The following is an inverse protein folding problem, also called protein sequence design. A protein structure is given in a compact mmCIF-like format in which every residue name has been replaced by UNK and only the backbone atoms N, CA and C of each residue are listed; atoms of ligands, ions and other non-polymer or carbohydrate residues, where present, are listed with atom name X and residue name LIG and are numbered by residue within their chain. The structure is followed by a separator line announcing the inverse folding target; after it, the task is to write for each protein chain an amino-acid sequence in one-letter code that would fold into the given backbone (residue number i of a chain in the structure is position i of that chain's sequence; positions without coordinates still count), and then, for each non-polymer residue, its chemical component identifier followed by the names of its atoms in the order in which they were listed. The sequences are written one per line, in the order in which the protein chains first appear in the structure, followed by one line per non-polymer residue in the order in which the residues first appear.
data_IF_935238686969
#
_entry.id   IF_935238686969
#
_cell.length_a   1.000
_cell.length_b   1.000
_cell.length_c   1.000
_cell.angle_alpha   90.00
_cell.angle_beta   90.00
_cell.angle_gamma   90.00
#
_symmetry.space_group_name_H-M   'P 1'
#
loop_
_entity.id
_entity.type
_entity.pdbx_description
1 polymer ?
#
# COMPACT_ATOMS: atom_id res chain seq x y z
N UNK A 1 9.17 0.19 -21.41
CA UNK A 1 8.87 -0.47 -21.37
C UNK A 1 7.90 -1.04 -21.37
N UNK A 2 7.66 -2.91 -21.65
CA UNK A 2 6.94 -3.53 -21.22
C UNK A 2 6.48 -3.96 -20.03
N UNK A 3 5.21 -3.31 -18.94
CA UNK A 3 5.15 -3.21 -18.03
C UNK A 3 3.80 -3.88 -17.60
N UNK A 4 4.15 -5.43 -16.49
CA UNK A 4 2.45 -5.92 -15.85
C UNK A 4 2.33 -5.23 -14.89
N UNK A 5 1.01 -5.03 -14.35
CA UNK A 5 0.57 -4.26 -12.85
C UNK A 5 -0.54 -5.53 -13.37
N UNK A 6 -0.57 -6.04 -12.07
CA UNK A 6 -1.95 -6.83 -11.54
C UNK A 6 -2.39 -6.07 -10.19
N UNK A 7 -3.35 -6.32 -10.05
CA UNK A 7 -4.46 -5.21 -8.98
C UNK A 7 -4.64 -3.98 -9.88
N UNK A 8 -4.42 -3.56 -11.12
CA UNK A 8 -4.48 -2.35 -11.35
C UNK A 8 -5.65 -1.81 -11.17
N UNK A 9 -6.53 -2.56 -11.12
CA UNK A 9 -8.51 -2.15 -11.01
C UNK A 9 -8.32 -1.24 -9.32
N UNK A 10 -7.28 -1.39 -8.59
CA UNK A 10 -7.45 -0.97 -7.03
C UNK A 10 -7.01 0.62 -7.39
N UNK A 11 -7.48 1.00 -5.92
CA UNK A 11 -7.01 2.42 -5.77
C UNK A 11 -5.16 3.02 -6.23
N UNK A 12 -4.64 1.98 -5.70
CA UNK A 12 -2.97 1.77 -6.22
C UNK A 12 -3.03 2.15 -7.80
N UNK A 13 -3.71 0.92 -7.83
CA UNK A 13 -3.36 0.19 -9.75
C UNK A 13 -3.58 1.04 -10.56
N UNK A 14 -4.65 1.96 -9.98
CA UNK A 14 -5.36 2.67 -11.18
C UNK A 14 -4.35 3.95 -11.53
N UNK A 15 -3.57 4.81 -10.45
CA UNK A 15 -2.99 5.52 -10.51
C UNK A 15 -1.17 5.14 -10.86
N UNK A 16 -0.95 4.21 -10.51
CA UNK A 16 0.10 3.55 -11.25
C UNK A 16 -0.11 3.43 -13.00
N UNK A 17 -1.25 2.81 -13.05
CA UNK A 17 -1.13 2.31 -14.47
C UNK A 17 -1.50 3.59 -15.12
N UNK A 18 -2.30 4.43 -15.21
CA UNK A 18 -2.25 6.04 -15.39
C UNK A 18 -0.90 6.64 -16.07
N UNK A 19 0.22 6.78 -14.75
CA UNK A 19 1.71 7.69 -14.95
C UNK A 19 2.13 6.47 -15.62
N UNK A 20 2.39 5.35 -15.49
CA UNK A 20 3.48 4.67 -16.92
C UNK A 20 2.67 4.44 -17.55
N UNK A 21 2.20 4.67 -18.24
CA UNK A 21 0.96 4.47 -19.77
C UNK A 21 1.62 6.20 -20.18
N UNK A 22 1.41 7.25 -19.51
CA UNK A 22 1.50 8.27 -20.17
C UNK A 22 3.07 8.42 -20.09
N UNK A 23 3.82 8.43 -19.46
CA UNK A 23 5.88 7.82 -19.82
C UNK A 23 5.98 7.57 -20.72
N UNK A 24 5.21 6.84 -21.39
CA UNK A 24 5.29 5.86 -22.39
C UNK A 24 5.59 4.35 -22.45
N UNK A 25 5.50 3.94 -21.80
CA UNK A 25 5.42 2.42 -21.15
C UNK A 25 4.13 1.89 -21.47
N UNK A 26 4.71 0.40 -21.96
CA UNK A 26 3.30 -0.44 -22.63
C UNK A 26 2.92 -1.34 -21.43
N UNK A 27 1.69 -0.58 -20.95
CA UNK A 27 1.73 -1.29 -19.08
C UNK A 27 0.32 -2.55 -19.64
N UNK A 28 0.47 -3.69 -19.13
CA UNK A 28 -0.26 -4.65 -19.15
C UNK A 28 -1.05 -4.93 -17.63
N UNK A 29 -2.34 -4.65 -17.80
CA UNK A 29 -3.02 -4.82 -16.63
C UNK A 29 -3.51 -6.21 -16.18
N UNK A 30 -3.12 -7.08 -15.41
CA UNK A 30 -4.44 -8.16 -14.75
C UNK A 30 -4.76 -7.89 -13.66
N UNK A 31 -6.36 -8.09 -14.07
CA UNK A 31 -7.29 -7.89 -12.91
C UNK A 31 -8.72 -8.57 -13.18
N UNK A 32 -9.32 -9.35 -11.83
CA UNK A 32 -10.42 -9.67 -12.42
C UNK A 32 -11.87 -9.25 -12.20
N UNK A 33 -11.59 -7.83 -12.12
CA UNK A 33 -12.76 -6.42 -11.70
C UNK A 33 -12.85 -6.45 -13.71
N UNK A 34 -13.71 -6.71 -14.95
CA UNK A 34 -13.79 -6.70 -16.00
C UNK A 34 -14.13 -5.21 -16.10
N UNK A 35 -15.23 -4.53 -15.12
CA UNK A 35 -15.78 -3.34 -15.11
C UNK A 35 -14.59 -2.15 -14.96
N UNK A 36 -13.53 -2.26 -14.31
CA UNK A 36 -12.63 -1.51 -13.62
C UNK A 36 -11.22 -1.56 -15.24
N UNK A 37 -11.13 -2.59 -15.66
CA UNK A 37 -10.39 -2.89 -16.33
C UNK A 37 -10.84 -2.24 -18.06
N UNK A 38 -12.59 -1.99 -18.11
CA UNK A 38 -12.54 -1.43 -19.09
C UNK A 38 -12.34 0.19 -19.09
N UNK A 39 -12.80 0.83 -17.38
CA UNK A 39 -12.41 2.26 -17.37
C UNK A 39 -10.64 2.35 -17.35
N UNK A 40 -10.38 1.55 -17.49
CA UNK A 40 -8.74 1.84 -17.74
C UNK A 40 -8.09 1.36 -19.20
N UNK A 41 -8.92 1.26 -20.09
CA UNK A 41 -8.53 1.23 -21.46
C UNK A 41 -8.22 2.80 -21.98
N UNK A 42 -7.09 2.86 -22.35
CA UNK A 42 -6.43 4.00 -22.71
C UNK A 42 -4.96 3.50 -23.54
N UNK A 43 -4.47 4.46 -24.95
CA UNK A 43 -3.86 4.11 -25.41
C UNK A 43 -2.28 3.63 -25.07
N UNK A 44 -1.62 2.47 -24.97
CA UNK A 44 -0.45 2.11 -24.38
C UNK A 44 -0.52 1.32 -23.47
N UNK A 45 -2.38 1.20 -22.92
CA UNK A 45 -2.60 -0.07 -22.15
C UNK A 45 -3.41 -0.96 -22.68
N UNK A 46 -3.09 -2.00 -22.25
CA UNK A 46 -3.59 -3.72 -22.61
C UNK A 46 -4.17 -4.25 -21.07
N UNK A 47 -5.49 -4.60 -21.68
CA UNK A 47 -6.15 -5.08 -20.45
C UNK A 47 -6.26 -6.76 -20.25
N UNK A 48 -5.98 -7.48 -19.46
CA UNK A 48 -6.27 -8.79 -19.05
C UNK A 48 -7.33 -8.66 -18.04
N UNK A 49 -8.73 -9.72 -18.13
CA UNK A 49 -9.30 -10.20 -16.83
C UNK A 49 -9.17 -11.14 -16.67
N UNK A 50 -8.68 -11.95 -15.70
CA UNK A 50 -8.10 -13.07 -14.84
C UNK A 50 -8.17 -13.05 -13.01
N UNK A 51 -8.13 -13.82 -12.75
CA UNK A 51 -7.52 -14.18 -11.32
C UNK A 51 -6.05 -14.54 -11.23
N UNK A 52 -5.46 -13.77 -10.73
CA UNK A 52 -4.01 -14.40 -9.82
C UNK A 52 -3.84 -15.94 -9.51
N UNK A 53 -4.89 -16.68 -8.85
CA UNK A 53 -4.53 -17.82 -8.65
C UNK A 53 -4.61 -18.68 -9.74
N UNK A 54 -5.22 -18.41 -10.99
CA UNK A 54 -5.30 -19.42 -12.23
C UNK A 54 -3.89 -19.06 -12.50
N UNK A 55 -3.00 -19.91 -13.16
CA UNK A 55 -1.66 -20.25 -13.48
C UNK A 55 -1.39 -20.14 -14.99
N UNK A 56 -1.93 -20.38 -15.73
CA UNK A 56 -2.30 -20.45 -17.05
C UNK A 56 -2.73 -18.63 -17.51
N UNK A 57 -3.63 -18.05 -16.97
CA UNK A 57 -3.83 -16.19 -16.69
C UNK A 57 -2.65 -15.67 -16.64
N UNK A 58 -1.82 -16.22 -15.26
CA UNK A 58 -0.96 -15.06 -14.87
C UNK A 58 0.15 -15.69 -16.30
N UNK A 59 0.52 -16.93 -16.69
CA UNK A 59 1.24 -17.23 -18.03
C UNK A 59 1.80 -16.34 -18.57
N UNK A 60 0.08 -16.18 -19.33
CA UNK A 60 -0.41 -15.35 -20.60
C UNK A 60 0.05 -14.00 -20.10
N UNK A 61 -0.38 -13.36 -18.70
CA UNK A 61 0.23 -12.08 -18.61
C UNK A 61 1.65 -11.47 -18.32
N UNK A 62 2.07 -12.20 -18.23
CA UNK A 62 3.44 -12.29 -17.99
C UNK A 62 4.67 -12.23 -19.38
N UNK A 63 3.87 -12.94 -20.71
CA UNK A 63 4.75 -13.21 -21.52
C UNK A 63 5.27 -11.67 -22.23
N UNK A 64 5.96 -11.34 -22.34
CA UNK A 64 7.02 -10.58 -23.34
C UNK A 64 7.39 -9.27 -21.89
N UNK A 65 6.89 -9.23 -20.92
CA UNK A 65 7.19 -8.51 -20.36
C UNK A 65 8.59 -7.94 -19.61
N UNK A 66 9.18 -7.21 -19.30
CA UNK A 66 10.43 -6.59 -18.82
C UNK A 66 10.19 -6.50 -17.00
N UNK A 67 9.42 -5.88 -16.74
CA UNK A 67 8.83 -5.72 -15.09
C UNK A 67 7.56 -6.00 -14.86
N UNK A 68 7.51 -6.04 -13.06
CA UNK A 68 6.05 -6.61 -12.82
C UNK A 68 5.85 -5.85 -11.34
N UNK A 69 4.75 -5.01 -11.75
CA UNK A 69 4.44 -4.35 -10.25
C UNK A 69 3.13 -5.20 -9.76
N UNK A 70 3.80 -5.79 -8.71
CA UNK A 70 2.59 -6.80 -8.04
C UNK A 70 1.69 -5.94 -6.62
N UNK A 71 0.41 -5.76 -7.28
CA UNK A 71 -0.61 -5.30 -6.39
C UNK A 71 -1.53 -6.01 -6.20
N UNK A 72 -2.24 -7.00 -6.79
CA UNK A 72 -2.95 -7.45 -6.50
C UNK A 72 -3.03 -8.42 -5.39
N UNK A 73 -4.15 -8.61 -4.58
CA UNK A 73 -4.43 -9.03 -3.23
C UNK A 73 -6.14 -9.35 -3.01
N UNK A 74 -6.50 -10.50 -2.35
CA UNK A 74 -7.52 -11.11 -2.05
C UNK A 74 -7.78 -10.23 -0.77
N UNK A 75 -7.30 -9.63 -0.05
CA UNK A 75 -7.79 -9.29 1.32
C UNK A 75 -8.95 -9.86 2.08
N UNK A 76 -9.24 -10.97 1.64
CA UNK A 76 -9.65 -12.04 2.72
C UNK A 76 -9.21 -12.52 3.70
N UNK A 77 -10.30 -12.72 4.75
CA UNK A 77 -10.31 -12.74 5.97
C UNK A 77 -10.07 -14.51 6.33
N UNK A 78 -10.29 -15.27 5.18
CA UNK A 78 -9.84 -16.71 5.09
C UNK A 78 -8.52 -16.89 5.02
N UNK A 79 -7.96 -17.68 5.72
CA UNK A 79 -6.78 -18.19 5.63
C UNK A 79 -6.30 -19.28 4.39
N UNK A 80 -6.91 -19.91 4.68
CA UNK A 80 -7.06 -20.59 3.29
C UNK A 80 -6.77 -19.80 2.02
N UNK A 81 -7.90 -19.11 1.61
CA UNK A 81 -7.66 -17.88 0.54
C UNK A 81 -6.57 -17.24 0.50
N UNK A 82 -6.07 -16.69 1.75
CA UNK A 82 -4.52 -16.06 1.53
C UNK A 82 -3.77 -17.25 1.11
N UNK A 83 -3.56 -18.19 1.51
CA UNK A 83 -2.20 -19.16 1.03
C UNK A 83 -2.52 -19.54 -0.24
N UNK A 84 -3.99 -19.98 -1.11
CA UNK A 84 -5.05 -20.13 -2.12
C UNK A 84 -4.45 -19.47 -3.18
N UNK A 85 -4.49 -18.15 -3.07
CA UNK A 85 -4.95 -17.05 -3.90
C UNK A 85 -3.80 -16.03 -3.75
N UNK A 86 -3.39 -15.66 -2.56
CA UNK A 86 -2.22 -14.72 -2.80
C UNK A 86 -1.20 -15.24 -2.46
N UNK A 87 -0.77 -16.49 -1.75
CA UNK A 87 0.97 -16.90 -1.57
C UNK A 87 0.78 -17.50 -3.24
N UNK A 88 0.12 -18.18 -3.45
CA UNK A 88 0.13 -19.43 -4.54
C UNK A 88 0.22 -18.47 -5.92
N UNK A 89 -0.97 -17.92 -5.89
CA UNK A 89 -0.80 -16.55 -7.39
C UNK A 89 0.07 -15.95 -7.29
N UNK A 90 1.54 -15.57 -6.28
CA UNK A 90 2.40 -15.20 -5.97
C UNK A 90 3.51 -15.74 -6.38
N UNK A 91 3.33 -17.01 -6.53
CA UNK A 91 4.48 -18.64 -6.78
C UNK A 91 4.13 -18.48 -8.38
N UNK A 92 3.34 -18.51 -8.49
CA UNK A 92 2.90 -18.97 -10.27
C UNK A 92 3.55 -17.57 -11.38
N UNK A 93 3.45 -16.08 -10.45
CA UNK A 93 4.03 -15.02 -10.97
C UNK A 93 5.25 -15.05 -11.00
N UNK A 94 6.36 -15.49 -9.76
CA UNK A 94 7.41 -15.40 -10.03
C UNK A 94 8.12 -16.71 -10.55
N UNK A 95 7.44 -18.27 -11.04
CA UNK A 95 7.67 -19.04 -11.95
C UNK A 95 7.74 -18.12 -13.08
N UNK A 96 6.53 -17.83 -13.91
CA UNK A 96 6.22 -17.57 -15.42
C UNK A 96 7.22 -16.29 -15.36
N UNK A 97 7.53 -14.93 -14.07
CA UNK A 97 8.69 -14.76 -14.47
C UNK A 97 9.94 -15.16 -14.35
N UNK A 98 10.22 -16.07 -14.18
CA UNK A 98 11.83 -16.65 -14.12
C UNK A 98 11.58 -17.36 -15.70
N UNK A 99 10.55 -17.96 -15.96
CA UNK A 99 10.71 -18.20 -17.41
C UNK A 99 10.54 -17.58 -18.02
N UNK A 100 9.70 -16.51 -18.58
CA UNK A 100 9.67 -15.20 -19.30
C UNK A 100 11.26 -14.41 -19.36
N UNK A 101 12.11 -14.53 -18.30
CA UNK A 101 13.42 -13.44 -18.10
C UNK A 101 12.52 -12.27 -18.15
N UNK A 102 12.00 -12.15 -16.94
CA UNK A 102 11.29 -10.75 -16.81
C UNK A 102 12.70 -10.40 -15.84
N UNK A 103 13.09 -9.21 -15.83
CA UNK A 103 14.48 -8.49 -15.40
C UNK A 103 14.20 -8.41 -13.68
N UNK A 104 12.73 -7.72 -13.52
CA UNK A 104 12.08 -7.00 -12.30
C UNK A 104 10.90 -7.36 -11.53
N UNK A 105 10.92 -7.61 -10.51
CA UNK A 105 9.42 -7.62 -9.66
C UNK A 105 9.52 -6.49 -8.66
N UNK A 106 8.28 -5.34 -8.67
CA UNK A 106 8.12 -4.60 -7.11
C UNK A 106 7.16 -5.47 -6.87
N UNK A 107 6.94 -5.79 -5.59
CA UNK A 107 5.93 -6.26 -4.80
C UNK A 107 5.61 -5.42 -3.70
N UNK A 108 4.12 -5.03 -3.61
CA UNK A 108 3.78 -4.70 -2.64
C UNK A 108 3.63 -5.35 -1.10
N UNK A 109 4.47 -4.95 -0.40
CA UNK A 109 4.22 -5.08 1.21
C UNK A 109 3.11 -4.47 2.31
N UNK A 110 3.28 -4.26 3.27
CA UNK A 110 2.94 -3.84 4.34
C UNK A 110 3.23 -3.35 5.39
N UNK A 111 2.86 -2.94 6.43
CA UNK A 111 3.29 -2.65 7.75
C UNK A 111 3.16 -3.93 8.68
N UNK A 112 2.32 -4.48 8.18
CA UNK A 112 1.34 -5.22 9.10
C UNK A 112 1.97 -6.77 8.90
N UNK A 113 2.94 -6.46 7.99
CA UNK A 113 3.79 -7.83 8.01
C UNK A 113 5.53 -7.90 9.36
N UNK A 114 5.41 -6.57 9.66
CA UNK A 114 6.34 -6.67 10.76
C UNK A 114 5.70 -6.77 11.80
N UNK A 115 4.56 -6.86 12.35
CA UNK A 115 3.94 -7.50 13.39
C UNK A 115 2.87 -6.63 14.07
N UNK A 116 3.75 -6.56 15.39
CA UNK A 116 3.65 -5.26 16.06
C UNK A 116 5.47 -4.38 16.66
N UNK A 117 4.81 -2.99 16.26
CA UNK A 117 5.97 -1.99 16.22
C UNK A 117 6.86 -1.75 17.40
N UNK A 118 8.13 -2.44 17.28
CA UNK A 118 8.68 -2.36 18.66
C UNK A 118 9.49 -1.20 18.97
N UNK A 119 10.01 -0.27 17.99
CA UNK A 119 10.87 0.54 17.55
C UNK A 119 10.02 2.11 17.68
N UNK A 120 10.34 3.07 17.46
CA UNK A 120 9.65 4.38 16.69
C UNK A 120 11.14 5.14 16.28
N UNK A 121 11.27 5.61 15.07
CA UNK A 121 10.99 4.90 14.12
C UNK A 121 11.15 3.74 13.73
N UNK A 122 10.48 2.93 13.11
CA UNK A 122 10.92 1.71 11.79
C UNK A 122 11.48 1.03 10.90
N UNK A 123 12.60 0.84 10.69
CA UNK A 123 13.36 0.90 9.82
C UNK A 123 13.20 -1.09 9.26
N UNK A 124 13.80 -1.09 7.89
CA UNK A 124 13.79 -2.04 8.02
C UNK A 124 14.18 -3.69 8.05
N UNK A 125 15.05 -3.43 9.55
CA UNK A 125 15.69 -4.15 10.03
C UNK A 125 14.75 -5.11 11.50
N UNK A 126 13.41 -4.21 11.22
CA UNK A 126 12.55 -4.55 12.20
C UNK A 126 12.45 -6.21 12.63
N UNK A 127 12.12 -6.73 13.75
CA UNK A 127 11.46 -8.12 13.35
C UNK A 127 10.24 -8.40 13.40
N UNK A 128 10.18 -9.32 12.45
CA UNK A 128 8.62 -9.91 12.09
C UNK A 128 7.82 -10.33 13.10
N UNK A 129 7.09 -10.20 14.54
CA UNK A 129 6.46 -10.56 15.05
C UNK A 129 5.09 -10.84 14.86
N UNK A 130 4.80 -12.06 13.89
CA UNK A 130 3.43 -11.54 13.27
C UNK A 130 2.67 -12.35 14.64
N UNK A 131 2.68 -13.33 15.33
CA UNK A 131 1.71 -13.69 16.32
C UNK A 131 1.26 -12.20 17.10
N UNK A 132 1.80 -11.01 16.97
CA UNK A 132 1.27 -9.81 17.78
C UNK A 132 0.86 -8.86 16.29
N UNK A 133 0.88 -9.14 15.15
CA UNK A 133 0.12 -8.30 14.10
C UNK A 133 -1.53 -8.65 14.42
N UNK A 134 -2.12 -7.38 14.24
CA UNK A 134 -3.37 -7.16 14.27
C UNK A 134 -4.05 -7.53 13.50
N UNK A 135 -3.63 -8.41 12.24
CA UNK A 135 -4.27 -9.63 11.51
C UNK A 135 -3.17 -10.50 11.40
N UNK A 136 -2.87 -11.70 12.17
CA UNK A 136 -1.83 -12.66 11.96
C UNK A 136 -1.54 -13.19 10.75
N UNK A 137 -2.69 -13.89 10.26
CA UNK A 137 -3.23 -14.63 8.84
C UNK A 137 -2.50 -13.98 7.52
N UNK A 138 -3.00 -12.73 7.84
CA UNK A 138 -2.30 -11.81 6.46
C UNK A 138 -1.14 -11.35 7.03
N UNK A 139 -0.49 -10.49 7.87
CA UNK A 139 0.57 -10.63 8.15
C UNK A 139 1.26 -11.95 7.60
N UNK A 140 1.04 -13.09 8.03
CA UNK A 140 1.89 -13.79 7.84
C UNK A 140 1.93 -14.37 5.87
N UNK A 141 1.06 -14.30 5.33
CA UNK A 141 0.62 -14.86 4.04
C UNK A 141 1.93 -12.95 3.59
N UNK A 142 1.79 -12.00 4.07
CA UNK A 142 2.58 -10.98 3.33
C UNK A 142 3.96 -10.97 3.63
N UNK A 143 4.32 -11.69 4.89
CA UNK A 143 5.60 -12.16 5.14
C UNK A 143 6.19 -13.07 3.72
N UNK A 144 4.98 -14.33 3.53
CA UNK A 144 5.74 -15.60 3.13
C UNK A 144 6.16 -15.06 1.58
N UNK A 145 5.27 -14.05 1.00
CA UNK A 145 5.57 -13.65 -0.37
C UNK A 145 6.65 -12.66 -0.54
N UNK A 146 7.26 -11.96 0.98
CA UNK A 146 8.09 -11.15 1.02
C UNK A 146 9.18 -11.99 0.32
N UNK A 147 9.40 -13.17 1.60
CA UNK A 147 10.58 -13.85 1.69
C UNK A 147 10.63 -15.00 0.13
N UNK A 148 9.41 -15.28 -0.15
CA UNK A 148 9.77 -15.91 -1.72
C UNK A 148 10.46 -15.09 -2.28
N UNK A 149 9.82 -13.95 -2.40
CA UNK A 149 10.57 -12.47 -3.39
C UNK A 149 12.58 -12.84 -3.32
N UNK A 150 12.85 -12.48 -1.97
CA UNK A 150 14.16 -12.83 -1.56
C UNK A 150 15.12 -14.20 -1.64
N UNK A 151 14.38 -14.82 -1.80
CA UNK A 151 14.50 -16.60 -2.29
C UNK A 151 14.75 -16.59 -3.66
N UNK A 152 13.70 -16.07 -4.32
CA UNK A 152 13.83 -16.52 -5.95
C UNK A 152 14.95 -14.95 -6.42
N UNK A 153 15.25 -14.13 -6.15
CA UNK A 153 16.41 -13.11 -6.10
C UNK A 153 17.68 -13.80 -6.10
N UNK A 154 17.67 -14.35 -5.14
CA UNK A 154 18.57 -15.05 -4.92
C UNK A 154 18.93 -16.43 -5.92
N UNK A 155 18.41 -17.00 -6.05
CA UNK A 155 18.38 -18.31 -7.10
C UNK A 155 18.26 -17.76 -8.40
N UNK A 156 17.89 -16.44 -9.13
CA UNK A 156 17.56 -16.30 -10.01
C UNK A 156 18.02 -15.38 -10.79
N UNK A 157 18.41 -15.24 -11.83
CA UNK A 157 18.76 -13.21 -12.38
C UNK A 157 18.05 -12.35 -12.64
N UNK A 158 16.98 -12.40 -11.45
CA UNK A 158 15.66 -11.36 -11.81
C UNK A 158 15.72 -10.65 -10.18
N UNK A 159 15.87 -9.16 -10.50
CA UNK A 159 15.07 -8.04 -9.26
C UNK A 159 14.10 -8.22 -8.88
N UNK A 160 13.79 -8.92 -7.36
CA UNK A 160 12.66 -8.65 -6.92
C UNK A 160 13.05 -7.82 -5.69
N UNK A 161 12.21 -6.76 -5.57
CA UNK A 161 12.05 -5.68 -4.05
C UNK A 161 10.50 -5.61 -3.74
N UNK A 162 10.49 -5.58 -2.58
CA UNK A 162 9.18 -5.04 -1.82
C UNK A 162 9.77 -3.90 -1.27
N UNK A 163 8.55 -3.16 -1.30
CA UNK A 163 7.96 -2.06 -0.85
C UNK A 163 7.29 -2.13 0.29
N UNK A 164 7.60 -1.58 1.09
CA UNK A 164 6.50 -1.70 2.56
C UNK A 164 5.64 -0.37 2.60
N UNK A 165 4.19 -1.05 2.98
CA UNK A 165 3.08 0.85 2.86
C UNK A 165 2.62 0.50 3.96
N UNK A 166 2.16 1.46 5.00
CA UNK A 166 1.51 1.26 6.16
C UNK A 166 -0.45 2.14 5.43
N UNK A 167 0.02 3.24 5.07
CA UNK A 167 -1.66 3.74 4.27
C UNK A 167 -1.02 4.70 3.18
N UNK A 168 -1.83 4.57 1.64
CA UNK A 168 -1.53 4.87 1.09
C UNK A 168 -3.12 5.57 0.71
N UNK A 169 -2.85 6.84 0.06
CA UNK A 169 -3.84 7.89 -0.17
C UNK A 169 -3.48 8.41 -1.74
N UNK A 170 -4.54 8.79 -2.22
CA UNK A 170 -4.75 9.68 -3.28
C UNK A 170 -4.90 11.14 -3.35
N UNK A 171 -5.79 11.86 -4.50
CA UNK A 171 -6.79 12.73 -4.36
C UNK A 171 -7.88 12.62 -3.22
N UNK A 172 -8.53 11.30 -3.21
CA UNK A 172 -9.09 10.92 -1.62
C UNK A 172 -8.26 10.11 -0.75
N UNK A 173 -8.61 10.15 0.41
CA UNK A 173 -8.42 9.61 1.52
C UNK A 173 -9.77 8.88 2.27
N UNK A 174 -10.26 7.61 2.77
CA UNK A 174 -11.13 6.99 3.73
C UNK A 174 -10.33 5.81 4.52
N UNK A 175 -11.69 4.91 4.55
CA UNK A 175 -11.48 3.67 4.85
C UNK A 175 -12.05 3.64 6.01
N UNK A 176 -12.45 2.69 7.00
CA UNK A 176 -13.41 2.31 7.91
C UNK A 176 -13.02 3.17 9.41
N UNK A 177 -11.73 3.35 9.95
CA UNK A 177 -11.10 4.21 11.02
C UNK A 177 -11.70 5.42 10.71
N UNK A 178 -10.83 6.33 9.48
CA UNK A 178 -11.43 8.09 9.06
C UNK A 178 -12.78 7.72 8.90
N UNK A 179 -13.93 7.03 8.17
CA UNK A 179 -15.07 7.36 8.04
C UNK A 179 -15.51 6.89 9.63
N UNK A 180 -14.91 6.42 10.74
CA UNK A 180 -15.43 5.76 12.13
C UNK A 180 -15.38 7.57 12.89
N UNK A 181 -14.16 7.90 12.31
CA UNK A 181 -13.59 9.33 13.49
C UNK A 181 -14.89 10.85 12.62
N UNK A 182 -15.12 10.45 11.27
CA UNK A 182 -15.65 11.39 10.68
C UNK A 182 -17.41 11.77 11.53
N UNK A 183 -17.90 10.53 11.76
CA UNK A 183 -19.14 10.31 11.96
C UNK A 183 -19.29 10.27 13.28
N UNK A 184 -18.37 9.91 14.53
CA UNK A 184 -17.74 10.50 15.75
C UNK A 184 -17.98 11.98 15.61
N UNK A 185 -17.50 12.76 15.05
CA UNK A 185 -17.14 14.26 14.83
C UNK A 185 -18.89 14.52 15.24
N UNK A 186 -19.24 14.57 13.94
CA UNK A 186 -21.00 14.32 13.38
C UNK A 186 -21.78 14.25 14.85
N UNK A 187 -21.65 13.07 15.30
CA UNK A 187 -22.84 12.62 15.88
C UNK A 187 -22.39 12.21 17.51
N UNK A 188 -21.23 12.47 17.62
CA UNK A 188 -20.81 12.58 19.84
C UNK A 188 -20.43 13.87 19.75
N UNK A 189 -19.93 14.58 18.83
CA UNK A 189 -19.09 15.87 19.10
C UNK A 189 -17.69 15.88 19.49
N UNK A 190 -17.33 14.40 19.48
CA UNK A 190 -15.97 14.16 20.12
C UNK A 190 -15.11 13.57 19.00
N UNK A 191 -13.90 13.31 18.99
CA UNK A 191 -13.34 12.41 18.13
C UNK A 191 -12.09 11.82 19.71
N UNK A 192 -12.47 10.52 19.82
CA UNK A 192 -11.75 9.99 20.76
C UNK A 192 -10.64 8.77 20.16
N UNK A 193 -9.32 9.65 20.22
CA UNK A 193 -7.72 8.31 19.45
C UNK A 193 -6.75 8.41 20.90
N UNK A 194 -6.06 7.41 20.50
CA UNK A 194 -4.67 6.92 21.46
C UNK A 194 -3.79 7.89 21.56
N UNK A 195 -3.36 8.46 22.31
CA UNK A 195 -2.51 9.52 22.47
C UNK A 195 -0.84 9.23 22.12
N UNK A 196 -0.04 9.60 21.31
CA UNK A 196 1.07 9.56 20.64
C UNK A 196 0.68 8.29 19.94
N UNK A 197 0.54 7.61 18.97
CA UNK A 197 0.38 7.06 18.55
C UNK A 197 -0.32 7.80 16.99
N UNK A 198 0.18 6.92 15.55
CA UNK A 198 0.16 7.87 14.16
C UNK A 198 0.20 6.65 13.36
N UNK A 199 0.93 7.17 12.17
CA UNK A 199 1.80 5.89 11.21
C UNK A 199 2.07 7.10 9.92
N UNK A 200 2.69 6.19 9.28
CA UNK A 200 2.85 6.94 7.94
C UNK A 200 2.01 6.84 6.29
N UNK A 201 1.54 8.20 6.59
CA UNK A 201 1.29 7.91 5.29
C UNK A 201 1.92 8.26 3.59
N UNK A 202 1.54 7.37 2.87
CA UNK A 202 2.42 7.64 1.55
C UNK A 202 1.49 8.20 0.56
N UNK A 203 1.84 8.95 -0.14
CA UNK A 203 1.21 9.96 -1.26
C UNK A 203 1.44 8.67 -2.49
N UNK A 204 0.26 8.56 -3.31
CA UNK A 204 0.35 7.76 -4.53
C UNK A 204 1.47 8.34 -5.59
N UNK A 205 1.73 9.03 -5.68
CA UNK A 205 2.80 9.76 -6.98
C UNK A 205 4.07 9.61 -5.83
N UNK A 206 4.51 9.69 -4.42
CA UNK A 206 5.64 9.53 -4.04
C UNK A 206 5.78 7.55 -3.88
N UNK A 207 5.04 7.17 -3.78
CA UNK A 207 4.73 5.64 -4.12
C UNK A 207 5.29 4.99 -5.46
N UNK A 208 4.85 5.86 -6.71
CA UNK A 208 5.09 5.76 -8.24
C UNK A 208 6.53 6.02 -8.34
N UNK A 209 7.07 7.20 -7.64
CA UNK A 209 8.48 7.75 -7.51
C UNK A 209 9.20 6.75 -7.25
N UNK A 210 9.18 6.20 -6.17
CA UNK A 210 9.71 4.89 -5.74
C UNK A 210 10.03 3.72 -6.14
N UNK A 211 8.74 3.26 -6.87
CA UNK A 211 8.40 2.28 -8.04
C UNK A 211 9.64 2.55 -9.00
N UNK A 212 9.47 3.57 -9.62
CA UNK A 212 10.52 4.24 -10.60
C UNK A 212 11.94 4.07 -10.38
N UNK A 213 12.40 4.41 -9.15
CA UNK A 213 13.63 5.13 -8.94
C UNK A 213 13.78 3.03 -8.22
N UNK A 214 13.54 2.12 -8.14
CA UNK A 214 13.83 0.93 -7.79
C UNK A 214 13.90 0.37 -9.48
N UNK A 215 12.85 0.50 -10.60
CA UNK A 215 13.24 -0.06 -11.86
C UNK A 215 14.36 0.81 -12.62
N UNK A 216 14.92 2.11 -12.05
CA UNK A 216 16.11 2.52 -12.22
C UNK A 216 17.42 2.03 -11.90
N UNK A 217 17.31 2.32 -10.34
CA UNK A 217 18.69 1.46 -9.67
C UNK A 217 19.13 -0.23 -9.86
N UNK A 218 17.58 -0.81 -9.74
CA UNK A 218 17.80 -2.63 -9.48
C UNK A 218 18.28 -3.00 -8.73
N UNK A 219 18.10 -2.28 -7.62
CA UNK A 219 17.87 -3.25 -6.59
C UNK A 219 17.63 -4.60 -6.16
N UNK A 220 18.26 -5.42 -5.61
CA UNK A 220 17.92 -7.13 -5.69
C UNK A 220 17.37 -7.58 -4.24
N UNK A 221 16.84 -8.00 -4.16
CA UNK A 221 16.65 -9.10 -3.04
C UNK A 221 16.04 -7.96 -1.53
N UNK A 222 15.60 -6.78 -1.95
CA UNK A 222 15.72 -5.62 -0.96
C UNK A 222 14.20 -5.01 -0.38
N UNK A 223 14.06 -4.47 0.66
CA UNK A 223 13.13 -3.92 1.53
C UNK A 223 12.58 -2.84 0.99
N UNK A 224 12.18 -1.38 0.99
CA UNK A 224 12.17 -0.50 1.35
C UNK A 224 10.57 0.08 2.26
N UNK A 225 11.04 1.24 2.87
CA UNK A 225 10.06 1.29 3.94
C UNK A 225 9.78 3.20 2.95
N UNK A 226 8.38 3.34 2.13
CA UNK A 226 8.36 4.63 1.61
C UNK A 226 7.48 4.94 2.87
N UNK A 227 7.43 6.00 2.47
CA UNK A 227 6.48 7.45 3.47
C UNK A 227 6.27 8.88 3.07
N UNK A 228 5.39 9.33 2.54
CA UNK A 228 5.41 10.36 2.67
C UNK A 228 5.23 11.69 3.73
N UNK A 229 4.77 11.22 4.48
CA UNK A 229 4.51 12.03 6.19
C UNK A 229 3.74 11.18 7.05
N UNK A 230 4.43 11.46 8.19
CA UNK A 230 3.88 10.62 8.99
C UNK A 230 2.98 11.76 10.25
N UNK A 231 1.74 11.34 10.42
CA UNK A 231 0.93 11.69 11.18
C UNK A 231 0.36 11.00 11.93
N UNK A 232 -0.03 11.88 13.65
CA UNK A 232 -0.13 11.57 14.63
C UNK A 232 -1.95 11.36 14.52
N UNK A 233 -2.50 10.40 15.27
CA UNK A 233 -3.96 10.39 15.14
C UNK A 233 -4.57 11.82 15.64
N UNK A 234 -3.90 12.59 16.68
CA UNK A 234 -4.37 13.62 17.25
C UNK A 234 -4.66 14.61 15.93
N UNK A 235 -3.75 14.82 15.21
CA UNK A 235 -3.29 15.27 13.91
C UNK A 235 -4.52 15.08 12.85
N UNK A 236 -4.26 14.06 12.60
CA UNK A 236 -5.79 13.39 11.76
C UNK A 236 -6.60 13.91 12.31
N UNK A 237 -7.35 13.48 13.38
CA UNK A 237 -8.66 14.11 14.47
C UNK A 237 -8.95 15.34 14.22
N UNK A 238 -7.95 16.16 14.22
CA UNK A 238 -8.27 17.68 14.02
C UNK A 238 -8.23 18.05 13.08
N UNK A 239 -7.69 17.49 11.87
CA UNK A 239 -8.21 17.87 10.06
C UNK A 239 -9.76 17.42 10.21
N UNK A 240 -10.41 16.42 10.77
CA UNK A 240 -11.20 15.48 10.80
C UNK A 240 -12.03 17.25 11.44
N UNK A 241 -12.12 17.53 12.50
CA UNK A 241 -12.64 18.23 13.74
C UNK A 241 -12.69 19.55 12.52
N UNK A 242 -12.06 20.03 12.03
CA UNK A 242 -11.92 21.41 11.40
C UNK A 242 -13.05 21.23 9.80
N UNK A 243 -13.27 20.04 9.33
CA UNK A 243 -13.98 20.04 8.04
C UNK A 243 -15.64 19.35 8.38
N UNK A 244 -15.62 18.06 9.29
CA UNK A 244 -16.32 18.03 9.47
C UNK A 244 -17.69 18.26 10.71
N UNK A 245 -17.10 19.00 11.73
CA UNK A 245 -17.45 19.66 12.55
C UNK A 245 -16.83 20.41 13.79
N UNK A 246 -16.48 21.28 12.99
CA UNK A 246 -15.38 22.88 14.28
C UNK A 246 -16.02 22.75 15.71
N UNK A 247 -16.87 22.67 16.37
CA UNK A 247 -17.28 22.32 17.50
C UNK A 247 -17.22 21.44 18.57
N UNK A 248 -16.85 20.08 17.26
CA UNK A 248 -16.27 19.07 17.66
C UNK A 248 -15.06 19.13 18.63
N UNK A 249 -14.58 18.24 19.55
CA UNK A 249 -13.43 18.38 20.47
C UNK A 249 -12.15 17.01 19.88
N UNK A 250 -11.43 16.96 19.72
CA UNK A 250 -10.44 15.74 19.94
C UNK A 250 -10.02 15.69 21.37
N UNK A 251 -10.28 14.39 21.85
CA UNK A 251 -9.97 13.81 23.07
C UNK A 251 -8.79 12.34 22.67
N UNK A 252 -7.90 13.10 23.33
CA UNK A 252 -6.30 12.02 23.55
C UNK A 252 -6.31 10.71 24.65
N UNK A 253 -6.54 9.85 24.47
CA UNK A 253 -6.39 8.95 25.78
C UNK A 253 -5.51 8.09 25.84
N UNK A 254 -4.63 8.35 27.11
CA UNK A 254 -3.48 7.20 26.97
C UNK A 254 -3.72 5.75 26.64
N UNK A 255 -2.69 5.34 25.86
CA UNK A 255 -2.62 4.18 25.15
C UNK A 255 -2.99 2.71 26.21
N UNK A 256 -2.21 2.87 27.04
CA UNK A 256 -2.76 1.84 28.37
C UNK A 256 -4.06 1.72 28.45
N UNK A 257 -5.00 2.78 28.19
CA UNK A 257 -6.48 2.86 28.75
C UNK A 257 -6.94 2.80 27.36
N UNK A 258 -6.58 2.67 26.33
CA UNK A 258 -7.33 2.75 25.13
C UNK A 258 -8.11 1.19 24.56
N UNK A 259 -9.22 1.77 25.16
CA UNK A 259 -10.56 0.44 24.57
C UNK A 259 -10.96 -0.35 22.68
N UNK A 260 -10.67 1.30 22.43
CA UNK A 260 -10.85 0.98 20.48
C UNK A 260 -9.95 -0.43 19.90
N UNK A 261 -9.91 -0.10 18.60
CA UNK A 261 -9.31 -0.45 17.69
C UNK A 261 -7.79 -0.47 17.51
N UNK A 262 -7.36 -1.50 17.89
CA UNK A 262 -5.69 -1.97 17.73
C UNK A 262 -4.95 -1.47 16.54
N UNK A 263 -5.58 -1.41 15.79
CA UNK A 263 -5.16 -0.36 14.68
C UNK A 263 -4.88 1.03 15.04
N UNK A 264 -5.05 1.65 15.84
CA UNK A 264 -5.21 2.71 16.39
C UNK A 264 -3.91 3.08 17.19
N UNK A 265 -3.61 2.08 18.05
CA UNK A 265 -2.68 1.57 18.73
C UNK A 265 -1.17 1.62 18.33
N UNK A 266 -0.78 1.09 17.39
CA UNK A 266 0.69 0.61 16.47
C UNK A 266 0.70 2.12 16.33
N UNK A 267 2.01 2.64 16.63
CA UNK A 267 2.79 3.50 16.16
C UNK A 267 3.72 3.38 14.54
N UNK A 268 3.16 3.09 13.76
CA UNK A 268 3.52 3.21 12.50
C UNK A 268 4.68 4.22 11.59
N UNK A 269 5.55 4.82 12.66
CA UNK A 269 6.38 5.50 11.84
C UNK A 269 7.89 5.26 11.30
N UNK A 270 7.72 5.24 9.83
CA UNK A 270 8.64 4.26 9.29
C UNK A 270 10.08 5.02 9.30
N UNK A 271 11.43 4.50 9.14
CA UNK A 271 12.31 5.41 8.36
C UNK A 271 12.19 4.66 6.72
N UNK A 272 12.93 5.92 6.17
CA UNK A 272 12.57 6.07 4.72
C UNK A 272 14.27 6.25 4.92
N UNK A 273 15.20 5.99 5.45
CA UNK A 273 16.51 6.90 5.43
C UNK A 273 17.28 5.57 4.19
N UNK A 274 17.02 4.21 4.48
CA UNK A 274 17.54 3.39 3.51
C UNK A 274 17.03 3.69 2.00
N UNK A 275 15.75 3.87 1.52
CA UNK A 275 15.18 4.27 0.12
C UNK A 275 15.88 5.59 -0.14
N UNK A 276 16.31 6.86 0.87
CA UNK A 276 16.75 7.84 0.70
C UNK A 276 18.37 7.39 0.06
N UNK A 277 19.05 6.86 0.27
CA UNK A 277 20.36 6.46 0.52
C UNK A 277 20.62 5.39 -0.44
N UNK A 278 19.78 4.58 -1.07
CA UNK A 278 19.94 3.41 -2.00
C UNK A 278 19.43 3.70 -3.31
N UNK A 279 17.82 4.30 -3.28
CA UNK A 279 17.46 4.22 -4.42
C UNK A 279 17.31 6.21 -4.47
N UNK A 280 17.71 6.82 -3.98
CA UNK A 280 17.80 8.45 -3.89
C UNK A 280 16.70 9.11 -3.94
N UNK A 281 15.65 7.99 -3.22
CA UNK A 281 14.05 8.87 -3.11
C UNK A 281 13.90 9.64 -2.22
N UNK A 282 12.91 10.68 -2.17
CA UNK A 282 12.38 11.82 -1.69
C UNK A 282 11.06 12.00 -1.86
N UNK A 283 10.83 12.68 -0.78
CA UNK A 283 8.96 12.64 -0.77
C UNK A 283 9.29 14.37 -1.54
N UNK A 284 8.14 14.25 -2.58
CA UNK A 284 7.82 14.69 -3.85
C UNK A 284 7.36 16.75 -2.83
N UNK A 285 6.85 16.30 -2.16
CA UNK A 285 6.43 17.01 -0.91
C UNK A 285 6.58 17.62 0.56
N UNK A 286 6.99 18.63 0.65
CA UNK A 286 7.27 18.85 2.42
C UNK A 286 6.59 18.38 3.17
N UNK A 287 6.66 18.62 4.53
CA UNK A 287 6.08 18.10 5.63
C UNK A 287 4.18 19.04 5.06
N UNK A 288 4.58 20.25 5.44
CA UNK A 288 3.31 21.51 5.03
C UNK A 288 2.50 20.75 4.47
N UNK A 289 3.35 20.96 2.49
CA UNK A 289 2.67 20.51 1.81
C UNK A 289 1.93 18.99 1.27
N UNK A 290 2.55 18.34 2.57
CA UNK A 290 1.88 16.85 2.27
C UNK A 290 0.57 16.54 3.36
N UNK A 291 0.70 17.37 4.59
CA UNK A 291 -0.43 17.68 5.26
C UNK A 291 -1.23 18.57 4.46
N UNK A 292 -1.07 18.98 3.89
CA UNK A 292 -2.51 20.17 2.99
C UNK A 292 -3.02 19.28 2.41
N UNK A 293 -2.17 18.43 1.59
CA UNK A 293 -2.60 17.47 0.25
C UNK A 293 -3.75 16.56 1.18
N UNK A 294 -3.20 16.02 2.18
CA UNK A 294 -4.18 15.09 2.90
C UNK A 294 -5.27 15.81 3.01
N UNK A 295 -5.40 16.57 3.74
CA UNK A 295 -6.47 17.66 4.50
C UNK A 295 -7.79 18.20 3.45
N UNK A 296 -7.23 18.17 1.73
CA UNK A 296 -7.80 18.44 0.36
C UNK A 296 -8.59 16.76 0.60
N UNK A 297 -7.45 15.34 0.57
CA UNK A 297 -7.96 14.52 0.16
C UNK A 297 -9.15 13.79 1.21
N UNK A 298 -9.23 14.43 2.05
CA UNK A 298 -10.26 14.15 3.22
C UNK A 298 -11.45 14.74 3.20
N UNK A 299 -11.46 15.87 2.07
CA UNK A 299 -12.65 16.69 1.83
C UNK A 299 -13.89 15.66 1.34
N UNK A 300 -13.58 14.45 0.36
CA UNK A 300 -14.84 13.92 -0.31
C UNK A 300 -15.40 12.72 0.60
N UNK A 301 -14.04 12.38 1.04
CA UNK A 301 -14.66 11.24 2.70
C UNK A 301 -15.72 11.77 3.28
N UNK A 302 -15.09 13.12 3.90
CA UNK A 302 -16.44 14.04 5.34
C UNK A 302 -17.51 14.21 4.14
N UNK A 303 -17.52 14.83 3.31
CA UNK A 303 -19.08 15.27 2.12
C UNK A 303 -19.60 14.00 2.49
N UNK A 304 -19.12 12.26 1.95
CA UNK A 304 -19.94 11.53 1.70
C UNK A 304 -20.53 11.19 2.92
N UNK A 305 -19.76 10.94 4.27
CA UNK A 305 -20.28 10.70 5.32
C UNK A 305 -21.31 11.29 5.75
N UNK A 306 -21.31 13.00 5.87
CA UNK A 306 -22.25 14.17 6.15
C UNK A 306 -23.65 13.67 5.61
N UNK A 307 -23.44 13.47 4.08
CA UNK A 307 -24.74 12.82 3.20
C UNK A 307 -25.20 11.63 3.76
N UNK A 308 -24.45 10.67 4.44
CA UNK A 308 -25.27 9.15 4.99
C UNK A 308 -25.54 9.21 6.56
N UNK A 309 -25.31 10.46 7.01
CA UNK A 309 -26.00 10.90 8.45
C UNK A 309 -27.20 11.64 8.56
#
# INVERSE_FOLDING_TARGET
MNILVTGGCGNMGGRVVEVLAKEGHKVRVLDKNEAGLKALQQPGVETLCGDISDQAVVQKAVEDMKAIIHLAWSFSADFSDLLDIDVKGYQYLLDAAVANKVDHIINAGTAVAYGKPQCSPVDENHPHIIAQARKPAYALAKLVTEEMGKVYAWKYPIAINTVMIWYAYGDEIGGKHIRGMIKDALTKGEIVVPASCGGSFLQLDDFIDGVQRILEVKPRGELFNLSTVYLTWEELAQMIVDQANPQAKVVAVPREKWQGSSFLTDDWCFDISKAERILGYKTRLSREEAVKHLEGALKACVAEVKSAC
#
